data_IF_270143979305
#
_entry.id   IF_270143979305
#
_cell.length_a   1.000
_cell.length_b   1.000
_cell.length_c   1.000
_cell.angle_alpha   90.00
_cell.angle_beta   90.00
_cell.angle_gamma   90.00
#
_symmetry.space_group_name_H-M   'P 1'
#
loop_
_entity.id
_entity.type
_entity.pdbx_description
1 polymer ?
#
# COMPACT_ATOMS: atom_id res chain seq x y z
N UNK A 1 21.42 6.19 30.30
CA UNK A 1 22.21 7.50 29.18
C UNK A 1 22.00 7.02 28.01
N UNK A 2 22.12 5.77 27.31
CA UNK A 2 21.89 5.31 26.01
C UNK A 2 20.34 4.55 25.75
N UNK A 3 20.09 3.82 26.78
CA UNK A 3 18.95 3.78 26.76
C UNK A 3 17.23 4.92 27.08
N UNK A 4 17.88 6.02 27.66
CA UNK A 4 17.20 7.02 27.65
C UNK A 4 17.14 7.66 26.46
N UNK A 5 18.04 7.84 25.60
CA UNK A 5 18.27 8.57 24.30
C UNK A 5 16.87 7.48 23.42
N UNK A 6 17.33 6.21 23.36
CA UNK A 6 16.32 5.28 22.82
C UNK A 6 14.96 5.87 23.30
N UNK A 7 14.72 5.86 24.82
CA UNK A 7 12.94 5.74 24.98
C UNK A 7 12.34 7.03 24.59
N UNK A 8 13.74 7.81 24.46
CA UNK A 8 13.33 9.91 24.17
C UNK A 8 12.83 9.68 22.70
N UNK A 9 13.87 8.91 22.44
CA UNK A 9 13.26 9.08 20.79
C UNK A 9 12.75 8.13 19.85
N UNK A 10 11.70 7.29 20.69
CA UNK A 10 11.12 6.70 20.16
C UNK A 10 9.12 7.21 21.15
N UNK A 11 9.42 7.70 22.10
CA UNK A 11 8.31 8.59 22.67
C UNK A 11 7.91 10.09 21.55
N UNK A 12 9.38 10.58 20.95
CA UNK A 12 9.07 11.35 20.14
C UNK A 12 8.53 11.60 19.28
N UNK A 13 9.27 10.55 18.03
CA UNK A 13 8.60 9.73 17.56
C UNK A 13 7.49 9.28 16.84
N UNK A 14 6.71 8.51 18.51
CA UNK A 14 5.11 7.95 18.28
C UNK A 14 4.32 9.27 18.94
N UNK A 15 4.45 10.28 18.24
CA UNK A 15 3.22 11.26 18.58
C UNK A 15 1.71 10.44 17.77
N UNK A 16 0.36 11.35 18.59
CA UNK A 16 -0.48 10.99 17.94
C UNK A 16 -0.93 11.96 16.60
N UNK A 17 -0.12 12.76 16.15
CA UNK A 17 0.00 13.67 14.81
C UNK A 17 0.50 12.53 13.60
N UNK A 18 2.14 12.06 14.16
CA UNK A 18 2.22 10.85 13.56
C UNK A 18 1.79 9.80 12.60
N UNK A 19 0.67 9.08 13.84
CA UNK A 19 0.04 8.20 14.00
C UNK A 19 -1.21 8.26 13.06
N UNK A 20 -1.67 9.37 12.69
CA UNK A 20 -2.92 10.12 11.94
C UNK A 20 -2.17 9.62 10.61
N UNK A 21 -0.75 10.96 10.62
CA UNK A 21 -0.24 11.01 9.04
C UNK A 21 -0.19 9.56 8.61
N UNK A 22 0.78 8.64 9.51
CA UNK A 22 0.86 7.26 8.54
C UNK A 22 -0.27 6.82 8.43
N UNK A 23 -1.90 6.78 8.77
CA UNK A 23 -2.89 6.35 8.42
C UNK A 23 -3.71 6.61 6.99
N UNK A 24 -3.35 8.33 7.18
CA UNK A 24 -3.61 8.78 6.04
C UNK A 24 -3.16 8.72 4.63
N UNK A 25 -1.78 8.58 4.85
CA UNK A 25 -0.52 8.10 4.09
C UNK A 25 -0.89 6.74 3.27
N UNK A 26 -1.39 5.59 4.34
CA UNK A 26 -1.90 4.18 3.95
C UNK A 26 -3.03 4.38 3.00
N UNK A 27 -4.09 5.40 3.47
CA UNK A 27 -5.29 6.03 2.68
C UNK A 27 -5.23 6.22 1.58
N UNK A 28 -4.56 7.14 1.18
CA UNK A 28 -3.85 7.73 0.11
C UNK A 28 -2.92 6.73 -0.98
N UNK A 29 -2.24 5.76 -0.29
CA UNK A 29 -1.80 5.03 -1.18
C UNK A 29 -2.45 4.17 -1.67
N UNK A 30 -3.79 3.86 -1.29
CA UNK A 30 -4.88 2.63 -1.23
C UNK A 30 -5.30 3.02 -2.66
N UNK A 31 -6.03 4.22 -2.41
CA UNK A 31 -6.72 5.57 -3.07
C UNK A 31 -5.89 5.27 -4.83
N UNK A 32 -4.84 5.32 -4.81
CA UNK A 32 -4.33 5.68 -5.74
C UNK A 32 -3.94 4.35 -6.21
N UNK A 33 -3.85 3.20 -5.73
CA UNK A 33 -4.00 1.71 -6.71
C UNK A 33 -5.53 1.65 -6.77
N UNK A 34 -6.02 1.85 -6.26
CA UNK A 34 -7.88 1.53 -6.83
C UNK A 34 -8.02 2.85 -8.18
N UNK A 35 -7.76 4.12 -8.31
CA UNK A 35 -7.75 4.65 -9.39
C UNK A 35 -7.33 3.86 -10.11
N UNK A 36 -5.81 3.54 -10.04
CA UNK A 36 -5.49 2.79 -11.18
C UNK A 36 -6.15 2.08 -12.08
N UNK A 37 -6.61 0.82 -10.98
CA UNK A 37 -7.25 -0.06 -11.44
C UNK A 37 -8.84 0.28 -11.96
N UNK A 38 -9.04 1.04 -11.76
CA UNK A 38 -10.51 1.74 -12.16
C UNK A 38 -10.14 2.56 -13.56
N UNK A 39 -8.86 2.73 -13.75
CA UNK A 39 -8.39 3.45 -14.76
C UNK A 39 -8.50 2.23 -16.36
N UNK A 40 -7.90 1.10 -15.79
CA UNK A 40 -7.62 -0.23 -16.31
C UNK A 40 -9.39 -0.69 -16.92
N UNK A 41 -9.95 -0.78 -15.78
CA UNK A 41 -11.29 -1.18 -15.76
C UNK A 41 -12.04 -0.10 -16.92
N UNK A 42 -11.70 0.93 -17.33
CA UNK A 42 -12.69 1.67 -18.16
C UNK A 42 -12.00 1.92 -19.72
N UNK A 43 -10.85 1.63 -19.57
CA UNK A 43 -10.32 1.02 -20.79
C UNK A 43 -10.50 -0.05 -21.26
N UNK A 44 -10.64 -1.11 -20.46
CA UNK A 44 -11.45 -2.26 -21.13
C UNK A 44 -12.74 -1.84 -21.40
N UNK A 45 -13.82 -1.17 -20.73
CA UNK A 45 -14.95 -0.57 -21.14
C UNK A 45 -14.63 0.03 -22.79
N UNK A 46 -14.13 1.02 -22.22
CA UNK A 46 -13.74 1.95 -23.80
C UNK A 46 -13.44 0.47 -25.13
N UNK A 47 -12.76 -0.47 -25.07
CA UNK A 47 -12.19 -1.43 -25.96
C UNK A 47 -13.43 -2.19 -26.84
N UNK A 48 -14.46 -2.42 -25.53
CA UNK A 48 -15.63 -3.21 -26.36
C UNK A 48 -16.55 -2.00 -27.18
N UNK A 49 -16.88 -0.65 -26.58
CA UNK A 49 -17.27 0.38 -27.10
C UNK A 49 -17.23 0.10 -28.46
N UNK A 50 -15.66 0.32 -28.75
CA UNK A 50 -15.04 0.61 -29.98
C UNK A 50 -15.58 -0.87 -31.14
N UNK A 51 -15.70 -1.94 -30.41
CA UNK A 51 -15.69 -2.82 -30.81
C UNK A 51 -17.12 -3.43 -31.26
N UNK A 52 -18.26 -2.62 -30.33
CA UNK A 52 -19.30 -2.73 -30.84
C UNK A 52 -19.35 -1.49 -31.95
N UNK A 53 -18.75 -0.59 -32.13
CA UNK A 53 -19.28 0.60 -33.47
C UNK A 53 -18.52 -0.05 -34.44
N UNK A 54 -17.41 -1.00 -34.58
CA UNK A 54 -16.92 -1.51 -35.64
C UNK A 54 -18.04 -2.81 -36.37
N UNK A 55 -19.04 -3.35 -35.67
CA UNK A 55 -19.88 -4.18 -35.78
C UNK A 55 -21.00 -3.63 -36.21
N UNK A 56 -21.09 -2.56 -35.66
CA UNK A 56 -22.56 -1.30 -36.13
C UNK A 56 -22.49 -0.77 -37.62
N UNK A 57 -20.76 -0.56 -37.92
CA UNK A 57 -20.64 -0.42 -39.11
C UNK A 57 -20.56 -1.20 -40.38
N UNK A 58 -20.44 -2.41 -39.85
CA UNK A 58 -20.58 -3.50 -40.97
C UNK A 58 -22.10 -4.00 -40.73
N UNK A 59 -23.05 -4.31 -39.86
CA UNK A 59 -24.70 -4.02 -39.56
C UNK A 59 -25.06 -3.11 -40.66
N UNK A 60 -24.61 -1.80 -40.45
CA UNK A 60 -25.66 -0.61 -41.48
C UNK A 60 -24.88 -1.06 -42.87
N UNK A 61 -24.01 -1.73 -43.48
CA UNK A 61 -23.56 -1.92 -44.62
C UNK A 61 -24.57 -2.77 -45.06
N UNK A 62 -24.55 -4.08 -44.35
CA UNK A 62 -25.34 -5.18 -44.27
C UNK A 62 -26.89 -4.98 -44.58
N UNK A 63 -27.30 -4.32 -44.07
CA UNK A 63 -28.33 -3.68 -43.92
C UNK A 63 -29.09 -2.65 -45.35
N UNK A 64 -28.43 -2.29 -45.35
CA UNK A 64 -28.34 -1.38 -46.77
C UNK A 64 -28.46 -2.28 -47.97
N UNK A 65 -27.38 -3.31 -48.11
CA UNK A 65 -27.65 -4.36 -49.21
C UNK A 65 -29.05 -5.37 -49.24
N UNK A 66 -29.62 -4.96 -47.73
CA UNK A 66 -30.30 -6.39 -47.87
C UNK A 66 -31.84 -5.42 -48.29
N UNK A 67 -31.53 -4.07 -47.72
CA UNK A 67 -32.44 -3.23 -48.41
C UNK A 67 -32.56 -2.77 -49.89
N UNK A 68 -31.74 -2.76 -50.41
CA UNK A 68 -31.90 -3.35 -52.18
C UNK A 68 -32.03 -4.46 -52.74
N UNK A 69 -31.78 -5.57 -51.96
CA UNK A 69 -32.47 -7.00 -52.48
C UNK A 69 -34.22 -6.88 -52.50
N UNK A 70 -34.53 -6.54 -51.44
CA UNK A 70 -35.54 -6.42 -50.99
C UNK A 70 -36.27 -5.05 -51.89
N UNK A 71 -36.19 -4.14 -51.85
CA UNK A 71 -36.65 -3.84 -53.37
C UNK A 71 -36.34 -3.95 -54.73
N UNK A 72 -35.52 -4.68 -54.70
CA UNK A 72 -35.57 -5.60 -56.39
C UNK A 72 -36.89 -6.73 -56.48
N UNK A 73 -36.61 -7.73 -55.17
CA UNK A 73 -37.93 -8.24 -54.75
C UNK A 73 -39.35 -7.70 -54.63
N UNK A 74 -39.04 -6.68 -54.44
CA UNK A 74 -40.94 -5.71 -54.87
C UNK A 74 -41.09 -4.99 -56.08
N UNK A 75 -40.34 -5.17 -57.14
CA UNK A 75 -40.55 -4.70 -58.39
C UNK A 75 -40.30 -5.48 -59.26
N UNK A 76 -40.12 -7.20 -59.00
CA UNK A 76 -39.79 -8.08 -60.10
C UNK A 76 -41.44 -8.97 -60.03
N UNK A 77 -42.00 -9.08 -60.98
CA UNK A 77 -42.89 -10.36 -61.23
C UNK A 77 -42.44 -11.56 -60.98
N UNK A 78 -43.60 -12.44 -60.58
CA UNK A 78 -43.41 -13.40 -59.40
C UNK A 78 -42.99 -14.73 -59.63
N UNK A 79 -43.34 -14.80 -61.47
CA UNK A 79 -42.43 -15.85 -62.37
C UNK A 79 -41.04 -15.66 -62.20
N UNK A 80 -40.45 -14.40 -62.06
CA UNK A 80 -38.81 -14.30 -62.20
C UNK A 80 -37.83 -14.67 -60.71
N UNK A 81 -38.91 -14.83 -59.67
CA UNK A 81 -38.33 -14.52 -58.29
C UNK A 81 -37.91 -15.86 -57.56
N UNK A 82 -36.91 -16.60 -57.68
CA UNK A 82 -36.19 -17.77 -57.02
C UNK A 82 -36.37 -17.50 -55.22
N UNK A 83 -37.42 -18.09 -55.13
CA UNK A 83 -38.21 -18.79 -53.85
C UNK A 83 -36.99 -18.85 -52.73
N UNK A 84 -35.55 -19.51 -53.19
CA UNK A 84 -34.68 -19.83 -52.04
C UNK A 84 -34.02 -18.57 -51.88
N UNK A 85 -33.69 -17.53 -52.67
CA UNK A 85 -32.95 -16.37 -52.26
C UNK A 85 -33.95 -15.64 -51.77
N UNK A 86 -35.25 -15.14 -51.39
CA UNK A 86 -35.75 -14.31 -50.88
C UNK A 86 -35.69 -15.55 -49.30
N UNK A 87 -35.78 -16.85 -49.13
CA UNK A 87 -35.79 -16.90 -47.93
C UNK A 87 -34.50 -17.08 -47.51
N UNK A 88 -33.20 -16.46 -47.90
CA UNK A 88 -32.48 -16.43 -47.57
C UNK A 88 -32.05 -15.09 -46.71
N UNK A 89 -32.36 -14.12 -47.95
CA UNK A 89 -32.50 -13.01 -47.21
C UNK A 89 -33.57 -12.61 -46.26
N UNK A 90 -34.30 -13.25 -46.32
CA UNK A 90 -35.82 -13.37 -44.72
C UNK A 90 -34.29 -13.46 -43.68
N UNK A 91 -33.61 -14.61 -43.57
CA UNK A 91 -32.64 -15.83 -42.73
C UNK A 91 -32.13 -14.29 -42.39
N UNK A 92 -31.05 -14.03 -43.08
CA UNK A 92 -30.39 -13.00 -42.69
C UNK A 92 -30.71 -12.08 -42.27
N UNK A 93 -32.05 -10.67 -42.65
CA UNK A 93 -32.31 -10.17 -42.14
C UNK A 93 -32.67 -10.54 -40.19
N UNK A 94 -33.43 -11.78 -40.38
CA UNK A 94 -33.61 -12.13 -38.96
C UNK A 94 -32.61 -12.00 -37.70
N UNK A 95 -31.19 -12.64 -38.43
CA UNK A 95 -30.10 -12.64 -37.97
C UNK A 95 -29.18 -11.38 -37.85
N UNK A 96 -29.76 -10.27 -38.82
CA UNK A 96 -28.93 -8.98 -38.50
C UNK A 96 -29.65 -8.82 -37.38
N UNK A 97 -31.00 -8.36 -37.29
CA UNK A 97 -32.20 -8.01 -36.13
C UNK A 97 -31.69 -8.49 -35.08
N UNK A 98 -31.50 -10.01 -34.95
CA UNK A 98 -31.15 -10.61 -33.40
C UNK A 98 -30.04 -10.02 -33.26
N UNK A 99 -28.69 -9.55 -33.88
CA UNK A 99 -27.47 -9.17 -33.73
C UNK A 99 -26.97 -7.33 -33.32
N UNK A 100 -28.34 -6.82 -33.99
CA UNK A 100 -28.33 -5.23 -33.27
C UNK A 100 -29.49 -5.41 -31.88
N UNK A 101 -30.41 -6.06 -31.66
CA UNK A 101 -30.62 -6.30 -30.57
C UNK A 101 -30.12 -6.50 -29.09
N UNK A 102 -28.81 -7.66 -29.61
CA UNK A 102 -28.36 -8.38 -28.69
C UNK A 102 -26.97 -7.27 -28.44
N UNK A 103 -26.28 -6.14 -29.28
CA UNK A 103 -25.62 -5.41 -29.01
C UNK A 103 -26.30 -4.07 -28.53
N UNK A 104 -27.50 -3.62 -28.79
CA UNK A 104 -28.21 -2.59 -27.89
C UNK A 104 -28.56 -2.89 -26.45
N UNK A 105 -28.66 -4.17 -26.11
CA UNK A 105 -28.52 -4.71 -24.73
C UNK A 105 -27.24 -4.71 -23.61
N UNK A 106 -26.25 -4.95 -24.66
CA UNK A 106 -24.38 -4.82 -23.86
C UNK A 106 -24.37 -3.85 -24.19
N UNK A 107 -24.87 -2.44 -25.11
CA UNK A 107 -24.59 -0.96 -24.76
C UNK A 107 -25.34 -0.56 -23.42
N UNK A 108 -26.54 -0.81 -23.42
CA UNK A 108 -27.27 -0.57 -22.11
C UNK A 108 -26.31 -1.00 -20.68
N UNK A 109 -25.93 -1.90 -21.02
CA UNK A 109 -25.06 -2.59 -19.79
C UNK A 109 -23.99 -2.02 -19.52
N UNK A 110 -23.22 -1.81 -20.43
CA UNK A 110 -21.87 -0.77 -20.66
C UNK A 110 -22.07 0.75 -20.18
N UNK A 111 -23.40 1.13 -20.59
CA UNK A 111 -23.87 2.46 -19.57
C UNK A 111 -24.33 2.59 -18.33
N UNK A 112 -25.06 1.71 -18.09
CA UNK A 112 -25.50 1.16 -16.91
C UNK A 112 -23.81 1.18 -15.62
N UNK A 113 -23.62 0.40 -15.81
CA UNK A 113 -21.93 0.01 -15.45
C UNK A 113 -20.75 1.37 -15.53
N UNK A 114 -20.78 2.34 -16.08
CA UNK A 114 -20.41 3.71 -16.46
C UNK A 114 -21.09 4.42 -15.68
N UNK A 115 -22.35 4.90 -15.54
CA UNK A 115 -22.89 5.89 -14.37
C UNK A 115 -23.01 5.38 -12.75
N UNK A 116 -22.72 4.04 -12.72
CA UNK A 116 -22.70 3.57 -11.65
C UNK A 116 -21.33 3.59 -10.62
N UNK A 117 -20.07 3.47 -11.74
CA UNK A 117 -18.68 3.52 -11.64
C UNK A 117 -18.10 5.25 -11.56
N UNK A 118 -19.13 6.05 -12.42
CA UNK A 118 -18.57 7.62 -12.08
C UNK A 118 -18.89 8.39 -10.84
N UNK A 119 -20.27 7.92 -10.67
CA UNK A 119 -20.42 8.41 -9.00
C UNK A 119 -19.32 7.89 -7.93
N UNK A 120 -18.98 6.76 -7.56
CA UNK A 120 -18.29 6.48 -6.66
C UNK A 120 -16.96 6.90 -7.29
N UNK A 121 -16.34 7.04 -8.33
CA UNK A 121 -14.75 7.53 -8.92
C UNK A 121 -15.00 8.71 -8.16
N UNK A 122 -16.19 9.79 -8.10
CA UNK A 122 -16.37 11.28 -7.71
C UNK A 122 -15.87 11.15 -5.88
N UNK A 123 -16.88 10.42 -5.41
CA UNK A 123 -16.81 10.29 -3.99
C UNK A 123 -15.21 10.16 -3.27
N UNK A 124 -14.91 8.62 -3.90
CA UNK A 124 -13.40 7.97 -3.68
C UNK A 124 -12.97 9.85 -3.63
N UNK A 125 -12.35 10.40 -4.67
CA UNK A 125 -11.63 11.58 -5.25
C UNK A 125 -12.01 12.79 -3.97
N UNK A 126 -13.00 12.58 -4.15
CA UNK A 126 -13.36 13.98 -2.43
C UNK A 126 -12.49 13.12 -1.50
N UNK A 127 -12.92 12.41 -0.99
CA UNK A 127 -12.40 11.48 0.12
C UNK A 127 -10.69 11.39 0.05
N UNK A 128 -10.32 11.87 -0.93
CA UNK A 128 -9.04 11.40 -1.42
C UNK A 128 -8.07 12.88 -0.92
N UNK A 129 -9.21 14.03 -1.60
CA UNK A 129 -8.73 15.10 -1.51
C UNK A 129 -8.79 16.25 -0.49
N UNK A 130 -9.67 15.83 0.42
CA UNK A 130 -9.99 15.90 2.26
C UNK A 130 -8.75 15.15 2.73
N UNK A 131 -8.43 14.04 2.42
CA UNK A 131 -7.56 13.17 3.19
C UNK A 131 -5.95 13.66 2.59
N UNK A 132 -6.24 14.34 1.34
CA UNK A 132 -4.51 15.23 1.13
C UNK A 132 -4.54 16.26 2.05
N UNK A 133 -5.37 17.08 2.06
CA UNK A 133 -5.35 18.27 2.57
C UNK A 133 -5.30 18.44 4.28
N UNK A 134 -5.74 16.91 4.84
CA UNK A 134 -5.42 16.93 6.11
C UNK A 134 -4.11 16.24 6.48
N UNK A 135 -3.60 15.53 5.38
CA UNK A 135 -2.44 15.07 5.48
C UNK A 135 -0.98 16.10 5.36
N UNK A 136 -1.26 17.62 4.13
CA UNK A 136 -0.36 18.55 4.80
C UNK A 136 -1.00 19.59 5.48
N UNK A 137 -1.53 19.51 6.30
CA UNK A 137 -1.74 20.20 7.57
C UNK A 137 -1.24 19.53 8.69
N UNK A 138 -1.53 18.08 9.13
CA UNK A 138 -0.93 17.70 9.73
C UNK A 138 0.71 17.40 9.66
N UNK A 139 1.36 17.67 8.53
CA UNK A 139 2.59 17.53 8.60
C UNK A 139 3.28 18.32 9.06
N UNK A 140 2.38 19.54 8.33
CA UNK A 140 3.37 21.00 8.84
C UNK A 140 3.54 20.87 10.38
N UNK A 141 2.46 20.57 11.09
CA UNK A 141 1.61 20.32 12.60
C UNK A 141 3.42 19.36 13.11
N UNK A 142 2.96 18.28 12.45
CA UNK A 142 4.70 17.00 13.04
C UNK A 142 5.88 17.95 13.01
N UNK A 143 6.36 18.77 11.60
CA UNK A 143 7.49 19.21 11.85
C UNK A 143 8.12 19.86 12.34
N UNK A 144 6.81 20.82 12.94
CA UNK A 144 7.16 21.90 13.91
C UNK A 144 7.33 21.48 15.97
N UNK A 145 6.42 19.92 15.43
CA UNK A 145 6.88 19.15 16.97
C UNK A 145 8.37 18.71 17.05
N UNK A 146 8.78 18.08 15.59
CA UNK A 146 9.77 17.44 15.73
C UNK A 146 11.31 18.42 15.69
N UNK A 147 11.04 19.63 14.90
CA UNK A 147 11.48 21.14 15.31
C UNK A 147 11.85 21.43 16.53
N UNK A 148 10.69 21.39 17.28
CA UNK A 148 10.74 21.84 18.95
C UNK A 148 11.51 20.84 20.10
N UNK A 149 11.66 19.83 19.38
CA UNK A 149 12.43 18.55 19.97
C UNK A 149 13.90 18.26 19.52
N UNK A 150 13.72 18.48 18.37
CA UNK A 150 15.85 18.68 17.95
C UNK A 150 16.62 18.71 18.91
N UNK A 151 16.66 20.20 19.01
CA UNK A 151 17.59 20.72 20.31
C UNK A 151 17.99 19.74 21.64
N UNK A 152 16.66 19.63 22.11
CA UNK A 152 16.95 18.13 23.26
C UNK A 152 17.53 17.33 22.73
N UNK A 153 16.80 16.50 21.56
CA UNK A 153 17.49 15.41 21.00
C UNK A 153 18.89 15.50 20.48
N UNK A 154 19.66 16.20 20.03
CA UNK A 154 20.71 16.42 19.99
C UNK A 154 21.82 16.57 21.34
N UNK A 155 21.01 17.61 22.03
CA UNK A 155 22.41 17.19 23.76
C UNK A 155 21.82 15.66 24.11
N UNK A 156 20.99 15.14 23.79
CA UNK A 156 20.87 14.27 24.81
C UNK A 156 22.01 13.03 23.92
N UNK A 157 21.99 12.99 22.17
CA UNK A 157 23.06 12.54 21.59
C UNK A 157 24.48 12.98 21.98
N UNK A 158 24.97 14.24 21.99
CA UNK A 158 26.16 14.69 22.21
C UNK A 158 27.06 14.10 23.64
N UNK A 159 25.67 13.67 24.97
CA UNK A 159 25.68 13.19 25.83
C UNK A 159 26.32 12.41 25.98
N UNK A 160 25.36 11.22 24.99
CA UNK A 160 25.83 9.70 25.12
C UNK A 160 27.54 9.43 24.09
N UNK A 161 27.38 10.56 23.12
CA UNK A 161 28.67 10.07 22.50
C UNK A 161 29.80 10.58 23.11
N UNK A 162 29.64 11.68 24.09
CA UNK A 162 30.86 12.07 24.77
C UNK A 162 31.36 11.21 25.85
N UNK A 163 30.32 10.25 26.38
CA UNK A 163 30.40 9.12 27.16
C UNK A 163 31.38 7.65 26.12
N UNK A 164 30.41 7.73 25.01
CA UNK A 164 31.44 6.66 24.48
C UNK A 164 32.77 7.00 24.29
N UNK A 165 33.19 8.36 23.83
CA UNK A 165 34.45 8.15 23.98
C UNK A 165 35.40 8.03 25.11
N UNK A 166 34.76 8.40 25.98
CA UNK A 166 35.57 7.72 27.51
C UNK A 166 35.86 6.17 27.51
N UNK A 167 34.97 5.55 26.77
CA UNK A 167 35.45 4.21 26.89
C UNK A 167 36.53 3.56 26.06
N UNK A 168 37.20 2.51 26.61
CA UNK A 168 38.27 1.70 25.86
C UNK A 168 37.48 1.18 24.08
N UNK A 169 38.33 1.17 23.40
CA UNK A 169 37.41 0.97 21.97
C UNK A 169 37.50 -0.52 21.86
N UNK A 170 38.07 -1.43 22.56
CA UNK A 170 37.23 -2.76 22.84
C UNK A 170 35.93 -3.10 23.58
N UNK A 171 36.23 -2.11 24.50
CA UNK A 171 34.50 -2.27 25.33
C UNK A 171 33.31 -1.25 24.23
N UNK A 172 33.97 -0.38 24.09
CA UNK A 172 32.68 -0.07 23.08
C UNK A 172 32.35 -0.51 21.94
N UNK A 173 33.17 -1.64 21.34
CA UNK A 173 33.43 -2.78 20.21
C UNK A 173 32.29 -3.64 20.49
N UNK A 174 32.48 -4.24 21.95
CA UNK A 174 31.86 -5.42 21.98
C UNK A 174 30.38 -5.12 23.06
N UNK A 175 30.35 -3.90 23.73
CA UNK A 175 28.74 -3.06 23.62
C UNK A 175 28.24 -2.87 22.35
N UNK A 176 29.12 -2.58 21.13
CA UNK A 176 28.14 -2.53 19.61
C UNK A 176 27.44 -4.00 19.53
N UNK A 177 28.80 -4.71 19.75
CA UNK A 177 28.12 -6.11 19.31
C UNK A 177 27.15 -6.62 19.52
N UNK A 178 26.79 -6.79 21.27
CA UNK A 178 25.84 -7.13 22.03
C UNK A 178 24.11 -6.26 21.78
N UNK A 179 24.45 -4.91 21.82
CA UNK A 179 23.79 -4.07 20.93
C UNK A 179 22.72 -4.12 19.93
N UNK A 180 23.54 -4.85 19.59
CA UNK A 180 23.40 -5.26 17.31
C UNK A 180 21.78 -6.66 17.69
N UNK A 181 21.99 -7.24 18.79
CA UNK A 181 20.89 -8.34 19.09
C UNK A 181 20.10 -7.91 20.29
N UNK A 182 20.49 -7.12 21.35
CA UNK A 182 19.72 -6.53 22.32
C UNK A 182 19.70 -5.37 22.91
N UNK A 183 18.29 -4.95 23.28
CA UNK A 183 18.03 -3.58 23.17
C UNK A 183 19.18 -2.56 24.45
N UNK A 184 19.03 -3.75 25.40
CA UNK A 184 19.86 -3.31 26.69
C UNK A 184 21.16 -4.14 27.02
N UNK A 185 22.12 -4.23 26.36
CA UNK A 185 23.14 -4.59 26.40
C UNK A 185 23.74 -4.83 27.90
N UNK A 186 23.56 -4.42 28.90
CA UNK A 186 23.93 -4.63 30.26
C UNK A 186 22.68 -4.97 31.32
N UNK A 187 23.53 -5.85 31.94
CA UNK A 187 22.78 -5.74 33.31
C UNK A 187 23.49 -6.02 34.42
N UNK A 188 22.71 -5.57 35.55
CA UNK A 188 22.36 -5.86 36.65
C UNK A 188 22.49 -7.12 37.43
N UNK A 189 23.91 -7.42 37.93
CA UNK A 189 24.10 -8.94 38.66
C UNK A 189 23.92 -8.67 39.78
N UNK A 190 23.55 -8.94 40.61
CA UNK A 190 22.75 -9.47 42.30
C UNK A 190 22.57 -10.54 42.50
N UNK A 191 23.10 -10.95 43.80
CA UNK A 191 22.90 -12.36 44.13
C UNK A 191 23.09 -13.68 43.53
N UNK A 192 23.84 -13.26 42.48
CA UNK A 192 24.14 -13.90 41.11
C UNK A 192 22.95 -14.26 40.41
N UNK A 193 22.28 -13.40 40.45
CA UNK A 193 20.79 -13.60 39.40
C UNK A 193 21.36 -12.55 38.13
N UNK A 194 21.71 -12.79 37.47
CA UNK A 194 21.31 -12.03 35.93
C UNK A 194 20.20 -10.83 35.74
N UNK A 195 19.72 -9.27 36.07
CA UNK A 195 18.54 -8.63 36.24
C UNK A 195 18.03 -8.49 34.74
N UNK A 196 18.93 -8.94 33.84
CA UNK A 196 18.70 -9.05 32.07
C UNK A 196 17.65 -10.31 31.57
N UNK A 197 17.47 -11.63 32.22
CA UNK A 197 17.44 -12.70 31.57
C UNK A 197 16.72 -13.49 33.14
N UNK A 198 16.96 -12.94 34.24
CA UNK A 198 16.61 -13.21 35.44
C UNK A 198 16.72 -15.01 35.87
N UNK A 199 17.92 -15.28 35.38
CA UNK A 199 18.52 -16.87 35.47
C UNK A 199 19.88 -16.71 36.67
N UNK A 200 19.56 -17.43 37.55
CA UNK A 200 20.84 -17.73 38.57
C UNK A 200 21.66 -18.33 38.02
N UNK A 201 22.97 -17.30 38.19
CA UNK A 201 24.15 -17.55 37.59
C UNK A 201 24.98 -18.79 38.78
N UNK A 202 26.24 -19.43 38.70
CA UNK A 202 26.59 -19.78 39.32
C UNK A 202 27.52 -19.46 40.38
N UNK A 203 27.56 -19.88 41.37
CA UNK A 203 28.21 -19.14 43.57
C UNK A 203 29.72 -18.74 42.97
N UNK A 204 30.03 -17.75 42.93
CA UNK A 204 31.04 -16.84 42.64
C UNK A 204 31.39 -15.97 41.61
N UNK A 205 30.00 -16.11 40.74
CA UNK A 205 30.03 -14.33 39.70
C UNK A 205 30.10 -13.26 40.36
N UNK A 206 29.15 -12.90 41.11
CA UNK A 206 29.60 -11.73 41.98
C UNK A 206 31.31 -11.39 41.87
N UNK A 207 32.09 -12.37 42.92
CA UNK A 207 33.23 -11.94 42.88
C UNK A 207 34.44 -12.05 41.58
N UNK A 208 33.79 -12.70 40.78
CA UNK A 208 34.99 -12.42 39.30
C UNK A 208 34.60 -11.40 38.70
N UNK A 209 33.16 -10.90 38.35
CA UNK A 209 33.02 -9.73 37.95
C UNK A 209 33.13 -8.46 38.46
N UNK A 210 33.31 -8.64 40.05
CA UNK A 210 34.35 -7.82 40.69
C UNK A 210 35.72 -7.45 40.60
N UNK A 211 36.32 -8.51 40.60
CA UNK A 211 37.64 -8.45 40.72
C UNK A 211 38.43 -8.92 38.91
N UNK A 212 36.99 -8.20 38.22
CA UNK A 212 37.52 -8.92 36.68
C UNK A 212 38.09 -7.54 35.79
N UNK A 213 39.32 -6.86 35.59
CA UNK A 213 39.40 -5.95 34.70
C UNK A 213 38.64 -6.08 32.71
N UNK A 214 38.06 -7.08 32.67
CA UNK A 214 37.21 -7.25 31.43
C UNK A 214 35.79 -7.40 31.81
N UNK A 215 34.95 -7.58 30.84
CA UNK A 215 33.92 -7.84 30.60
C UNK A 215 33.63 -8.82 30.67
N UNK A 216 32.54 -9.56 31.85
CA UNK A 216 31.95 -10.45 32.07
C UNK A 216 30.46 -10.46 31.14
N UNK A 217 30.38 -11.62 30.56
CA UNK A 217 29.13 -11.93 30.01
C UNK A 217 28.07 -12.65 30.89
N UNK A 218 26.57 -12.77 30.75
CA UNK A 218 26.31 -13.89 31.24
C UNK A 218 26.18 -14.73 30.36
N UNK A 219 26.26 -16.18 30.86
CA UNK A 219 26.33 -17.31 29.87
C UNK A 219 25.29 -17.74 29.25
N UNK A 220 24.02 -17.35 29.89
CA UNK A 220 23.03 -17.37 28.75
C UNK A 220 21.80 -16.21 28.07
N UNK A 221 22.46 -15.03 28.32
CA UNK A 221 21.61 -13.87 27.62
C UNK A 221 22.75 -13.37 26.66
N UNK A 222 24.10 -13.47 27.33
CA UNK A 222 24.95 -12.40 26.74
C UNK A 222 24.95 -10.98 26.68
N UNK A 223 24.31 -10.60 27.90
CA UNK A 223 25.04 -9.04 28.32
C UNK A 223 25.87 -9.06 29.37
N UNK A 224 26.34 -7.90 29.20
CA UNK A 224 27.43 -7.40 30.23
C UNK A 224 27.60 -7.15 31.50
N UNK A 225 27.22 -8.35 32.47
CA UNK A 225 27.38 -8.18 33.63
C UNK A 225 27.92 -6.83 34.69
N UNK A 226 27.33 -6.73 35.41
CA UNK A 226 27.57 -5.42 36.47
C UNK A 226 27.14 -5.55 37.85
N UNK A 227 28.03 -4.99 38.63
CA UNK A 227 27.26 -4.57 40.26
C UNK A 227 27.29 -3.41 40.18
N UNK A 228 26.17 -2.84 40.59
CA UNK A 228 26.02 -1.45 41.40
C UNK A 228 25.88 -1.21 42.72
N UNK A 229 27.21 -0.14 42.81
CA UNK A 229 27.83 -0.27 43.82
C UNK A 229 26.67 0.16 45.00
#
# INVERSE_FOLDING_TARGET
MQLDLEKYERNVKDTPTRRKLVKLQRFLQQGQKMLADMEKAAKIKQDKVNEIEKKNKAYMEDLEDLEKDFGYYSECDAEELDEKEILQAVKEAERLGDNIASMRKMLGQIKQEIEASDNKVREDLNKMRSAKAEYEELYAEYQKEMEAVSGELERRKAVVDEAAKKLPKEMLAEYNRIKGFRTDPVAILSNNLCGGCNIQLPSGMTAIVKNSDRFIECENCGRILYIKD
#
